data_IF_185236284207
#
_entry.id   IF_185236284207
#
_cell.length_a   1.000
_cell.length_b   1.000
_cell.length_c   1.000
_cell.angle_alpha   90.00
_cell.angle_beta   90.00
_cell.angle_gamma   90.00
#
_symmetry.space_group_name_H-M   'P 1'
#
loop_
_entity.id
_entity.type
_entity.pdbx_description
1 polymer ?
#
# COMPACT_ATOMS: atom_id res chain seq x y z
N UNK A 1 -45.52 40.83 12.08
CA UNK A 1 -45.30 39.58 11.69
C UNK A 1 -44.46 38.84 10.75
N UNK A 2 -43.28 38.67 10.37
CA UNK A 2 -42.47 38.09 9.76
C UNK A 2 -41.97 36.79 10.44
N UNK A 3 -42.18 35.92 10.00
CA UNK A 3 -41.50 34.01 10.16
C UNK A 3 -40.36 34.20 10.20
N UNK A 4 -39.14 34.01 11.29
CA UNK A 4 -37.95 33.50 11.26
C UNK A 4 -37.88 32.15 11.39
N UNK A 5 -37.88 31.02 9.61
CA UNK A 5 -37.27 29.56 9.93
C UNK A 5 -36.52 29.39 8.47
N UNK A 6 -35.47 28.12 9.84
CA UNK A 6 -34.73 27.31 9.44
C UNK A 6 -33.55 27.76 8.54
N UNK A 7 -32.52 27.83 9.29
CA UNK A 7 -31.30 27.17 8.33
C UNK A 7 -30.58 26.23 9.83
N UNK A 8 -31.31 25.33 10.12
CA UNK A 8 -30.01 24.09 10.43
C UNK A 8 -30.68 23.16 10.72
N UNK A 9 -29.95 22.56 9.40
CA UNK A 9 -29.75 20.75 9.29
C UNK A 9 -28.84 20.60 8.12
N UNK A 10 -27.48 21.09 8.00
CA UNK A 10 -26.45 20.74 7.10
C UNK A 10 -25.23 20.19 7.60
N UNK A 11 -24.78 19.88 8.92
CA UNK A 11 -23.60 19.75 9.45
C UNK A 11 -23.66 18.22 10.23
N UNK A 12 -24.70 17.29 10.46
CA UNK A 12 -24.84 16.32 11.05
C UNK A 12 -24.76 15.65 10.32
N UNK A 13 -24.96 15.30 8.66
CA UNK A 13 -24.90 14.06 8.28
C UNK A 13 -23.33 13.42 7.76
N UNK A 14 -22.52 14.55 7.59
CA UNK A 14 -21.03 14.23 7.34
C UNK A 14 -20.25 13.91 8.22
N UNK A 15 -20.42 14.04 9.62
CA UNK A 15 -19.75 13.65 10.75
C UNK A 15 -20.34 11.96 10.94
N UNK A 16 -21.44 11.99 10.88
CA UNK A 16 -22.12 10.65 11.44
C UNK A 16 -21.91 9.48 10.19
N UNK A 17 -21.92 10.26 8.91
CA UNK A 17 -21.33 9.13 7.61
C UNK A 17 -19.53 8.49 8.11
N UNK A 18 -18.84 9.60 8.61
CA UNK A 18 -17.13 9.56 9.17
C UNK A 18 -17.15 8.33 9.95
N UNK A 19 -18.14 8.81 11.00
CA UNK A 19 -17.80 7.46 12.12
C UNK A 19 -18.53 6.16 12.36
N UNK A 20 -19.74 6.17 11.13
CA UNK A 20 -20.02 4.62 10.66
C UNK A 20 -18.86 4.30 9.76
N UNK A 21 -18.51 4.59 9.29
CA UNK A 21 -17.23 3.73 8.22
C UNK A 21 -15.96 3.70 9.08
N UNK A 22 -15.45 4.22 10.11
CA UNK A 22 -14.59 3.86 11.01
C UNK A 22 -15.10 3.16 11.82
N UNK A 23 -16.31 2.93 12.46
CA UNK A 23 -16.23 1.62 13.37
C UNK A 23 -16.59 0.24 12.24
N UNK A 24 -17.07 0.52 11.04
CA UNK A 24 -17.11 -1.08 10.42
C UNK A 24 -15.98 -1.58 9.59
N UNK A 25 -14.47 -0.73 9.76
CA UNK A 25 -13.09 -0.77 9.46
C UNK A 25 -12.99 -1.43 10.85
N UNK A 26 -12.90 -1.18 12.14
CA UNK A 26 -12.41 -1.53 13.01
C UNK A 26 -13.11 -3.12 13.50
N UNK A 27 -13.98 -3.24 12.94
CA UNK A 27 -14.50 -4.14 13.15
C UNK A 27 -13.80 -5.55 12.25
N UNK A 28 -13.72 -4.92 10.81
CA UNK A 28 -13.54 -5.71 10.14
C UNK A 28 -12.04 -6.50 10.03
N UNK A 29 -11.22 -5.24 10.33
CA UNK A 29 -10.22 -5.63 10.77
C UNK A 29 -9.42 -5.90 11.78
N UNK A 30 -8.78 -6.99 12.45
CA UNK A 30 -8.42 -7.38 13.86
C UNK A 30 -7.13 -6.76 13.99
N UNK A 31 -6.75 -6.22 15.12
CA UNK A 31 -5.99 -5.42 15.44
C UNK A 31 -4.45 -6.38 16.06
N UNK A 32 -3.59 -6.31 15.85
CA UNK A 32 -2.46 -7.19 15.72
C UNK A 32 -1.02 -6.77 16.66
N UNK A 33 -0.57 -7.14 16.55
CA UNK A 33 1.07 -6.47 17.00
C UNK A 33 1.97 -7.66 16.59
N UNK A 34 3.23 -6.98 16.01
CA UNK A 34 4.06 -8.19 15.15
C UNK A 34 5.40 -7.10 15.82
N UNK A 35 6.17 -8.59 16.44
CA UNK A 35 7.45 -8.46 17.12
C UNK A 35 8.79 -9.24 16.28
N UNK A 36 9.19 -7.92 15.58
CA UNK A 36 10.42 -8.31 14.64
C UNK A 36 11.88 -9.28 15.37
N UNK A 37 12.52 -9.75 15.15
CA UNK A 37 13.81 -10.39 15.23
C UNK A 37 14.33 -9.48 16.29
N UNK A 38 14.46 -8.03 15.61
CA UNK A 38 15.41 -7.00 16.20
C UNK A 38 14.25 -6.06 17.53
N UNK A 39 13.57 -6.74 18.01
CA UNK A 39 12.92 -6.39 18.97
C UNK A 39 11.88 -5.29 18.53
N UNK A 40 11.67 -4.39 17.66
CA UNK A 40 11.21 -3.46 16.75
C UNK A 40 9.33 -4.24 16.78
N UNK A 41 8.71 -3.69 17.57
CA UNK A 41 7.31 -3.56 17.43
C UNK A 41 6.40 -2.70 16.11
N UNK A 42 5.67 -3.68 15.30
CA UNK A 42 4.83 -3.24 14.28
C UNK A 42 3.36 -3.36 14.67
N UNK A 43 2.76 -1.99 14.42
CA UNK A 43 1.41 -2.61 15.14
C UNK A 43 0.91 -3.02 13.50
N UNK A 44 -0.55 -3.99 13.42
CA UNK A 44 -1.06 -3.92 11.94
C UNK A 44 -2.45 -4.04 12.19
N UNK A 45 -3.40 -4.28 11.49
CA UNK A 45 -4.50 -4.61 11.07
C UNK A 45 -4.52 -5.63 9.84
N UNK A 46 -5.66 -6.58 10.38
CA UNK A 46 -5.53 -7.84 9.30
C UNK A 46 -7.11 -8.46 9.42
N UNK A 47 -7.01 -8.51 7.67
CA UNK A 47 -8.59 -8.29 7.47
C UNK A 47 -8.63 -9.64 6.52
N UNK A 48 -9.50 -11.01 7.07
CA UNK A 48 -9.57 -12.03 6.83
C UNK A 48 -10.95 -12.59 5.44
N UNK A 49 -10.89 -13.46 4.79
CA UNK A 49 -11.77 -13.90 3.74
C UNK A 49 -13.19 -14.18 4.60
N UNK A 50 -13.91 -13.96 4.32
CA UNK A 50 -15.22 -14.59 4.47
C UNK A 50 -15.37 -16.37 4.66
N UNK A 51 -15.77 -16.43 5.93
CA UNK A 51 -15.79 -17.95 6.27
C UNK A 51 -14.73 -18.54 6.15
N UNK A 52 -13.50 -17.50 6.39
CA UNK A 52 -11.78 -18.05 7.23
C UNK A 52 -12.06 -18.97 7.90
N UNK A 53 -11.62 -20.16 7.90
CA UNK A 53 -11.53 -21.49 8.27
C UNK A 53 -10.17 -21.99 8.87
N UNK A 54 -9.41 -21.52 7.59
CA UNK A 54 -8.08 -22.44 7.78
C UNK A 54 -7.52 -23.19 6.48
N UNK A 55 -8.53 -24.00 5.95
CA UNK A 55 -8.55 -25.03 5.31
C UNK A 55 -8.28 -24.80 3.97
N UNK A 56 -8.25 -23.56 2.66
CA UNK A 56 -7.88 -23.43 1.87
C UNK A 56 -6.86 -22.72 1.79
N UNK A 57 -6.05 -22.60 0.73
CA UNK A 57 -4.60 -21.12 0.47
C UNK A 57 -5.23 -20.03 0.12
N UNK A 58 -5.24 -18.74 0.63
CA UNK A 58 -5.90 -17.78 0.33
C UNK A 58 -4.30 -16.87 -0.34
N UNK A 59 -4.86 -15.99 -1.17
CA UNK A 59 -3.62 -14.86 -1.50
C UNK A 59 -3.13 -14.08 -0.18
N UNK A 60 -2.31 -13.38 -0.14
CA UNK A 60 -2.04 -12.31 1.20
C UNK A 60 -2.05 -10.98 -0.22
N UNK A 61 -2.33 -9.65 0.81
CA UNK A 61 -1.97 -8.74 -0.15
C UNK A 61 -1.53 -7.85 1.56
N UNK A 62 -0.20 -6.97 0.96
CA UNK A 62 -0.18 -6.41 2.17
C UNK A 62 0.09 -4.92 1.63
N UNK A 63 -0.47 -3.87 2.30
CA UNK A 63 -0.53 -2.54 2.01
C UNK A 63 0.03 -1.52 2.85
N UNK A 64 0.70 -1.20 2.29
CA UNK A 64 1.81 0.63 3.30
C UNK A 64 0.86 1.83 2.77
N UNK A 65 0.80 2.07 3.92
CA UNK A 65 0.35 3.55 3.77
C UNK A 65 1.52 4.36 3.67
N UNK A 66 0.41 5.65 3.39
CA UNK A 66 1.66 7.58 3.37
C UNK A 66 1.95 7.62 4.41
N UNK A 67 2.75 8.85 4.38
CA UNK A 67 3.65 9.50 5.52
C UNK A 67 2.51 9.71 6.50
N UNK A 68 1.41 10.47 5.99
CA UNK A 68 0.24 11.18 7.08
C UNK A 68 -0.45 9.88 8.09
N UNK A 69 -0.18 8.69 7.70
CA UNK A 69 -0.73 7.50 8.63
C UNK A 69 0.09 7.19 9.58
N UNK A 70 0.90 7.61 9.77
CA UNK A 70 2.35 7.02 10.57
C UNK A 70 1.98 7.20 12.33
N UNK A 71 2.11 6.60 13.02
CA UNK A 71 1.48 6.10 14.61
C UNK A 71 2.08 5.23 15.41
N UNK A 72 1.24 4.99 16.15
CA UNK A 72 1.29 3.97 16.93
C UNK A 72 -0.29 3.38 17.81
N UNK A 73 -1.00 3.99 16.83
CA UNK A 73 -2.51 3.75 17.43
C UNK A 73 -3.19 2.86 16.59
N UNK A 74 -2.54 2.39 15.59
CA UNK A 74 -3.28 1.08 15.33
C UNK A 74 -4.39 1.27 14.30
N UNK A 75 -4.73 2.55 13.91
CA UNK A 75 -5.83 2.89 13.51
C UNK A 75 -5.53 4.16 12.08
N UNK A 76 -4.43 4.96 12.09
CA UNK A 76 -4.91 5.71 10.85
C UNK A 76 -4.46 5.00 9.48
N UNK A 77 -3.30 3.41 9.56
CA UNK A 77 -2.99 3.04 8.45
C UNK A 77 -4.56 2.47 7.62
N UNK A 78 -5.34 2.52 8.24
CA UNK A 78 -6.58 2.05 7.67
C UNK A 78 -7.28 3.02 6.42
N UNK A 79 -6.74 4.35 7.07
CA UNK A 79 -7.45 5.74 6.34
C UNK A 79 -8.04 6.25 4.60
N UNK A 80 -6.37 5.09 3.85
CA UNK A 80 -6.46 4.92 2.81
C UNK A 80 -6.33 3.84 2.35
N UNK A 81 -7.14 3.38 1.19
CA UNK A 81 -7.52 2.00 0.69
C UNK A 81 -8.02 0.95 1.48
N UNK A 82 -8.30 0.86 2.83
CA UNK A 82 -8.93 -0.12 3.40
C UNK A 82 -10.26 -0.70 3.33
N UNK A 83 -11.28 0.40 2.59
CA UNK A 83 -12.55 0.36 2.16
C UNK A 83 -12.38 -0.27 0.90
N UNK A 84 -11.71 -0.77 0.44
CA UNK A 84 -11.81 -1.22 -1.17
C UNK A 84 -11.32 -2.56 -0.80
N UNK A 85 -11.37 -3.43 0.39
CA UNK A 85 -10.86 -4.58 0.64
C UNK A 85 -12.58 -5.13 1.91
N UNK A 86 -13.48 -4.25 2.24
CA UNK A 86 -14.12 -4.44 2.42
C UNK A 86 -15.60 -4.70 1.99
N UNK A 87 -15.26 -4.16 0.95
CA UNK A 87 -16.57 -4.29 -0.71
C UNK A 87 -17.14 -5.90 -0.70
N UNK A 88 -18.63 -5.61 -1.25
CA UNK A 88 -18.85 -6.73 -0.40
C UNK A 88 -18.00 -7.68 -2.25
N UNK A 89 -18.69 -7.29 -3.21
CA UNK A 89 -17.85 -7.77 -4.52
C UNK A 89 -16.71 -7.95 -4.61
N UNK A 90 -15.86 -7.19 -3.85
CA UNK A 90 -14.28 -7.33 -3.44
C UNK A 90 -14.26 -8.99 -2.45
N UNK A 91 -14.58 -8.93 -1.34
CA UNK A 91 -14.54 -9.93 -0.67
C UNK A 91 -14.83 -10.94 -0.88
N UNK A 92 -16.03 -10.91 -2.12
CA UNK A 92 -16.76 -11.92 -2.82
C UNK A 92 -15.59 -12.91 -4.05
N UNK A 93 -15.22 -11.80 -4.58
CA UNK A 93 -14.56 -12.55 -6.25
C UNK A 93 -13.07 -12.22 -5.90
N UNK A 94 -12.37 -11.35 -4.83
CA UNK A 94 -11.18 -11.26 -4.72
C UNK A 94 -10.75 -11.85 -2.95
N UNK A 95 -11.13 -13.12 -2.80
CA UNK A 95 -11.37 -13.54 -1.35
C UNK A 95 -9.53 -13.56 -1.08
N UNK A 96 -9.05 -12.84 0.15
CA UNK A 96 -7.59 -12.27 0.76
C UNK A 96 -7.67 -12.40 1.74
N UNK A 97 -6.68 -13.13 2.36
CA UNK A 97 -5.99 -12.13 3.50
C UNK A 97 -5.17 -10.76 3.05
N UNK A 98 -5.67 -10.03 4.37
CA UNK A 98 -5.31 -8.50 3.78
C UNK A 98 -4.50 -7.98 4.77
N UNK A 99 -3.16 -7.48 4.95
CA UNK A 99 -2.27 -6.83 5.84
C UNK A 99 -2.30 -5.56 5.87
N UNK A 100 -2.59 -4.05 6.61
CA UNK A 100 -2.15 -2.92 6.65
C UNK A 100 -1.03 -2.64 8.07
N UNK A 101 -0.20 -2.98 7.50
CA UNK A 101 1.32 -2.50 8.95
C UNK A 101 1.10 -0.79 9.28
N UNK A 102 1.29 -0.47 10.62
CA UNK A 102 1.58 1.14 10.84
C UNK A 102 3.41 1.00 11.27
N UNK A 103 3.95 2.29 10.34
CA UNK A 103 5.11 2.69 10.50
C UNK A 103 4.97 3.73 11.02
N UNK A 104 5.53 3.75 12.55
CA UNK A 104 5.83 4.83 13.41
C UNK A 104 5.96 6.01 12.95
N UNK A 105 5.86 7.31 14.22
CA UNK A 105 5.78 8.63 13.48
C UNK A 105 7.43 8.84 12.97
N UNK A 106 8.31 8.67 13.54
CA UNK A 106 9.86 8.70 13.69
C UNK A 106 10.55 7.79 12.29
N UNK A 107 9.58 7.08 11.64
CA UNK A 107 9.93 5.79 10.60
C UNK A 107 9.63 6.13 9.45
N UNK A 108 10.11 5.17 8.54
CA UNK A 108 9.82 5.26 6.91
C UNK A 108 9.86 4.37 6.53
N UNK A 109 8.95 3.88 5.19
CA UNK A 109 8.78 2.63 4.97
C UNK A 109 9.93 2.21 3.10
N UNK A 110 10.80 3.42 3.66
CA UNK A 110 11.83 3.27 2.45
C UNK A 110 13.25 3.75 2.88
N UNK A 111 14.22 3.94 2.69
CA UNK A 111 15.75 4.41 2.47
C UNK A 111 15.70 5.46 1.54
N UNK A 112 15.29 6.81 2.29
CA UNK A 112 15.12 7.96 1.50
C UNK A 112 15.57 8.91 1.64
N UNK A 113 16.32 9.92 1.14
CA UNK A 113 16.63 11.59 1.82
C UNK A 113 15.62 11.91 1.15
N UNK A 114 14.99 12.72 1.66
CA UNK A 114 14.02 13.77 1.75
C UNK A 114 14.35 15.43 1.61
N UNK A 115 14.46 16.04 0.67
CA UNK A 115 14.66 17.59 0.45
C UNK A 115 12.94 18.44 0.92
N UNK A 116 12.26 18.26 1.90
CA UNK A 116 11.25 19.26 1.56
C UNK A 116 11.49 20.98 1.57
N UNK A 117 12.29 20.76 1.01
CA UNK A 117 12.38 22.76 0.73
C UNK A 117 12.12 23.01 -0.28
N UNK A 118 12.60 21.53 -1.49
CA UNK A 118 11.58 22.08 -2.79
C UNK A 118 10.30 21.34 -3.62
N UNK A 119 9.53 21.75 -4.37
CA UNK A 119 8.12 21.39 -5.18
C UNK A 119 8.11 20.86 -6.37
N UNK A 120 8.06 20.06 -6.76
CA UNK A 120 7.66 18.52 -5.62
C UNK A 120 9.21 18.19 -5.18
N UNK A 121 9.04 16.95 -4.04
CA UNK A 121 10.74 17.19 -3.17
C UNK A 121 11.89 16.45 -4.02
N UNK A 122 12.90 16.67 -3.19
CA UNK A 122 14.02 16.12 -4.41
C UNK A 122 14.20 14.61 -3.42
N UNK A 123 14.02 13.60 -3.78
CA UNK A 123 14.33 12.56 -3.59
C UNK A 123 15.44 11.87 -3.57
N UNK A 124 16.13 11.31 -2.73
CA UNK A 124 17.60 10.39 -2.96
C UNK A 124 17.44 9.06 -1.99
N UNK A 125 17.03 8.03 -3.22
CA UNK A 125 16.90 6.46 -2.08
C UNK A 125 18.44 5.95 -2.16
N UNK A 126 18.82 5.15 -1.55
CA UNK A 126 19.95 4.37 -0.96
C UNK A 126 19.61 3.47 -0.68
N UNK A 127 19.43 2.10 -1.48
CA UNK A 127 19.15 0.94 -0.77
C UNK A 127 20.99 0.36 -0.79
N UNK A 128 21.91 0.36 -0.96
CA UNK A 128 22.95 0.40 -0.05
C UNK A 128 22.93 -0.05 1.06
N UNK A 129 21.99 0.51 1.80
CA UNK A 129 22.22 1.07 3.16
C UNK A 129 20.87 0.22 3.83
N UNK A 130 21.48 -0.67 5.19
CA UNK A 130 20.17 -1.08 5.33
C UNK A 130 18.83 -0.83 5.06
N UNK A 131 18.03 -1.49 5.22
CA UNK A 131 16.31 -1.23 5.52
C UNK A 131 15.84 -0.61 6.82
N UNK A 132 15.02 0.09 6.59
CA UNK A 132 14.37 0.43 7.76
C UNK A 132 14.11 -0.39 8.86
N UNK A 133 14.07 -0.35 9.95
CA UNK A 133 13.55 -1.33 11.18
C UNK A 133 12.47 -1.54 10.99
N UNK A 134 11.33 -0.47 9.82
CA UNK A 134 9.50 -0.71 10.00
C UNK A 134 9.64 -1.96 8.61
N UNK A 135 10.16 -1.18 7.68
CA UNK A 135 10.33 -2.47 6.51
C UNK A 135 10.99 -3.62 6.52
N UNK A 136 12.07 -3.86 7.32
CA UNK A 136 12.20 -5.32 7.20
C UNK A 136 10.96 -6.02 8.68
N UNK A 137 10.96 -5.39 9.22
CA UNK A 137 9.67 -5.70 10.01
C UNK A 137 8.65 -6.74 9.33
N UNK A 138 8.11 -5.53 8.35
CA UNK A 138 7.41 -6.19 7.47
C UNK A 138 7.12 -7.51 6.66
N UNK A 139 8.49 -7.25 5.88
CA UNK A 139 9.04 -8.64 5.31
C UNK A 139 9.15 -9.86 6.41
N UNK A 140 9.28 -9.90 7.88
CA UNK A 140 9.67 -10.66 8.79
C UNK A 140 8.15 -10.89 9.43
N UNK A 141 6.93 -9.82 9.25
CA UNK A 141 5.65 -10.41 9.07
C UNK A 141 4.89 -11.01 8.30
N UNK A 142 5.06 -11.10 6.78
CA UNK A 142 5.17 -11.46 5.67
C UNK A 142 5.25 -12.78 6.03
N UNK A 143 6.55 -13.29 6.52
CA UNK A 143 6.65 -14.59 6.51
C UNK A 143 6.20 -14.93 7.27
N UNK A 144 5.74 -15.00 8.39
CA UNK A 144 5.04 -15.06 9.77
C UNK A 144 3.75 -15.47 9.11
N UNK A 145 3.12 -14.83 8.77
CA UNK A 145 1.50 -14.84 8.23
C UNK A 145 1.53 -16.18 7.19
N UNK A 146 2.38 -15.77 6.32
CA UNK A 146 2.33 -17.26 5.43
C UNK A 146 2.93 -18.67 6.19
N UNK A 147 3.43 -18.75 6.94
CA UNK A 147 3.47 -19.98 7.94
C UNK A 147 2.70 -20.30 9.00
N UNK A 148 1.86 -19.26 9.39
CA UNK A 148 0.59 -19.73 10.60
C UNK A 148 -0.69 -19.52 10.18
N UNK A 149 -1.07 -18.95 8.83
CA UNK A 149 -1.81 -18.68 8.15
C UNK A 149 -2.11 -19.59 6.51
N UNK A 150 -3.18 -20.12 6.67
CA UNK A 150 -2.76 -20.71 5.03
C UNK A 150 -2.87 -19.70 3.77
N UNK A 151 -1.64 -19.30 3.51
CA UNK A 151 -1.53 -18.18 2.59
C UNK A 151 -1.03 -19.06 1.27
N UNK A 152 -1.22 -19.26 0.00
CA UNK A 152 -1.11 -19.03 -1.06
C UNK A 152 0.32 -18.65 -1.21
N UNK A 153 1.40 -18.62 -0.80
CA UNK A 153 2.64 -18.37 -1.26
C UNK A 153 3.53 -17.50 -2.69
N UNK A 154 2.58 -18.25 -3.41
CA UNK A 154 2.59 -17.86 -4.99
C UNK A 154 1.67 -16.99 -5.29
N UNK A 155 1.18 -16.45 -4.71
CA UNK A 155 -0.06 -15.15 -4.84
C UNK A 155 0.04 -14.31 -3.39
N UNK A 156 1.52 -13.67 -3.11
CA UNK A 156 1.66 -12.66 -2.84
C UNK A 156 1.84 -11.49 -2.96
N UNK A 157 1.06 -10.56 -2.69
CA UNK A 157 0.62 -9.26 -3.24
C UNK A 157 1.26 -8.14 -2.22
N UNK A 158 1.99 -7.18 -2.90
CA UNK A 158 2.53 -5.99 -2.53
C UNK A 158 1.49 -4.72 -3.34
N UNK A 159 1.10 -3.96 -1.86
CA UNK A 159 0.87 -2.35 -2.67
C UNK A 159 0.62 -0.94 -1.81
N UNK A 160 0.91 -0.11 -2.06
CA UNK A 160 1.05 1.48 -1.29
C UNK A 160 1.48 2.44 -1.98
N UNK A 161 1.16 3.43 -1.21
CA UNK A 161 0.78 4.96 -1.90
C UNK A 161 1.71 5.83 -1.13
N UNK A 162 2.37 6.90 -1.98
CA UNK A 162 3.80 7.54 -1.64
C UNK A 162 4.59 7.24 -0.60
N UNK A 163 4.96 7.86 0.62
CA UNK A 163 5.71 6.71 1.55
C UNK A 163 5.53 5.12 1.20
N UNK A 164 4.13 4.74 1.43
CA UNK A 164 4.22 3.25 0.78
C UNK A 164 4.58 2.90 -0.58
N UNK A 165 4.42 3.31 -1.78
CA UNK A 165 5.07 3.36 -2.70
C UNK A 165 6.24 2.88 -2.99
N UNK A 166 7.18 4.33 -2.15
CA UNK A 166 8.46 3.76 -2.19
C UNK A 166 8.56 2.57 -1.37
N UNK A 167 7.93 2.13 -0.09
CA UNK A 167 8.76 1.02 0.60
C UNK A 167 8.00 -0.40 -0.34
N UNK A 168 7.08 -0.17 -0.58
CA UNK A 168 6.71 -1.17 -2.25
C UNK A 168 7.93 -1.39 -3.05
N UNK A 169 8.69 -0.03 -3.61
CA UNK A 169 9.91 -0.18 -4.43
C UNK A 169 10.84 -1.25 -3.91
N UNK A 170 11.26 -0.61 -2.58
CA UNK A 170 12.43 -1.10 -1.99
C UNK A 170 11.90 -2.35 -1.44
N UNK A 171 10.68 -2.91 -0.66
CA UNK A 171 10.32 -4.27 -0.65
C UNK A 171 10.67 -5.21 -1.96
N UNK A 172 10.28 -4.79 -2.43
CA UNK A 172 11.02 -5.87 -4.13
C UNK A 172 11.78 -5.80 -4.47
N UNK A 173 12.71 -4.90 -4.29
CA UNK A 173 14.25 -4.62 -4.90
C UNK A 173 14.96 -5.34 -3.76
N UNK A 174 14.57 -5.63 -2.65
CA UNK A 174 15.25 -6.52 -1.14
C UNK A 174 15.26 -7.73 -1.06
N UNK A 175 13.55 -8.09 -1.52
CA UNK A 175 12.58 -9.56 -1.40
C UNK A 175 12.11 -9.64 -2.41
N UNK A 176 12.93 -10.01 -3.72
CA UNK A 176 12.61 -10.38 -4.94
C UNK A 176 11.60 -11.64 -4.89
N UNK A 177 12.02 -12.91 -4.08
CA UNK A 177 10.95 -13.26 -3.99
C UNK A 177 9.61 -13.43 -3.64
N UNK A 178 9.84 -12.72 -2.72
CA UNK A 178 8.50 -12.61 -1.57
C UNK A 178 6.99 -12.04 -2.05
N UNK A 179 6.86 -11.97 -3.77
CA UNK A 179 5.71 -11.22 -4.17
C UNK A 179 5.90 -11.10 -5.56
N UNK A 180 4.40 -11.57 -5.67
CA UNK A 180 4.22 -11.99 -7.27
C UNK A 180 3.89 -10.92 -8.15
N UNK A 181 3.25 -9.73 -7.69
CA UNK A 181 3.03 -8.48 -8.07
C UNK A 181 2.96 -7.64 -7.18
N UNK A 182 3.32 -6.36 -7.60
CA UNK A 182 3.03 -5.22 -6.73
C UNK A 182 3.08 -3.62 -7.38
N UNK A 183 2.21 -3.03 -6.89
CA UNK A 183 1.16 -1.92 -7.31
C UNK A 183 1.62 -0.26 -6.87
N UNK A 184 3.12 0.22 -6.78
CA UNK A 184 3.12 1.16 -6.22
C UNK A 184 2.69 2.37 -6.94
N UNK A 185 1.93 3.06 -6.10
CA UNK A 185 1.11 4.42 -6.25
C UNK A 185 1.96 5.76 -6.07
N UNK A 186 1.83 7.02 -6.67
CA UNK A 186 2.40 8.11 -6.50
C UNK A 186 3.94 8.00 -5.78
N UNK A 187 4.96 6.76 -5.82
CA UNK A 187 5.97 6.68 -5.14
C UNK A 187 7.26 7.13 -5.88
N UNK A 188 8.29 6.17 -5.77
CA UNK A 188 9.67 6.54 -6.50
C UNK A 188 10.51 5.33 -5.63
N UNK A 189 11.29 5.01 -6.36
CA UNK A 189 12.74 3.80 -5.87
C UNK A 189 14.06 4.47 -6.81
N UNK A 190 15.37 3.70 -6.60
CA UNK A 190 16.44 3.55 -6.84
C UNK A 190 16.33 2.61 -8.62
N UNK A 191 15.90 3.53 -9.25
CA UNK A 191 16.49 3.11 -10.72
C UNK A 191 17.29 2.10 -10.93
N UNK A 192 18.75 2.89 -10.62
CA UNK A 192 19.85 2.33 -10.76
C UNK A 192 20.84 1.29 -9.65
N UNK A 193 19.92 0.77 -8.85
CA UNK A 193 19.73 -0.60 -7.85
C UNK A 193 19.28 -1.34 -8.15
N UNK A 194 18.21 -1.10 -8.95
CA UNK A 194 17.26 -2.52 -9.66
C UNK A 194 17.91 -2.84 -10.82
N UNK A 195 17.97 -4.35 -10.45
CA UNK A 195 18.67 -5.45 -11.70
C UNK A 195 17.79 -6.38 -11.71
N UNK A 196 17.92 -7.73 -12.13
CA UNK A 196 17.25 -8.64 -12.92
C UNK A 196 17.05 -9.73 -12.08
N UNK A 197 16.95 -9.65 -10.60
CA UNK A 197 16.59 -10.39 -9.21
C UNK A 197 14.71 -10.22 -9.54
N UNK A 198 14.67 -8.79 -9.69
CA UNK A 198 12.91 -8.36 -10.12
C UNK A 198 12.39 -9.05 -10.91
N UNK A 199 12.84 -9.79 -12.01
CA UNK A 199 12.28 -9.80 -12.92
C UNK A 199 10.83 -10.90 -12.96
N UNK A 200 10.42 -11.73 -11.99
CA UNK A 200 9.65 -12.38 -11.76
C UNK A 200 8.65 -11.76 -11.55
N UNK A 201 8.81 -10.68 -10.87
CA UNK A 201 7.35 -9.83 -10.22
C UNK A 201 6.42 -9.02 -10.91
N UNK A 202 5.60 -8.67 -11.38
CA UNK A 202 4.94 -8.39 -12.22
C UNK A 202 4.06 -6.35 -11.63
N UNK A 203 4.71 -5.81 -12.38
CA UNK A 203 4.37 -4.55 -11.86
C UNK A 203 3.38 -4.00 -12.59
N UNK A 204 2.46 -2.70 -11.36
CA UNK A 204 1.61 -1.89 -12.14
C UNK A 204 1.77 -0.58 -11.41
N UNK A 205 2.56 0.29 -12.30
CA UNK A 205 2.63 1.68 -11.41
C UNK A 205 1.73 2.98 -11.82
N UNK A 206 1.03 3.76 -10.70
CA UNK A 206 0.37 4.49 -10.73
C UNK A 206 0.75 5.96 -10.06
N UNK A 207 0.49 6.62 -11.25
CA UNK A 207 1.22 8.39 -10.71
C UNK A 207 0.16 9.41 -11.11
N UNK A 208 -0.31 10.53 -10.76
CA UNK A 208 -1.02 11.72 -11.29
C UNK A 208 0.52 12.60 -12.28
N UNK A 209 0.14 12.91 -13.02
CA UNK A 209 1.19 14.06 -13.73
C UNK A 209 1.08 15.38 -13.13
N UNK A 210 0.64 15.49 -12.55
CA UNK A 210 0.54 17.14 -11.63
C UNK A 210 1.12 16.91 -10.48
N UNK A 211 1.12 16.10 -9.91
CA UNK A 211 1.90 15.28 -8.57
C UNK A 211 3.09 16.92 -8.32
N UNK A 212 2.75 17.16 -6.82
CA UNK A 212 3.17 18.50 -6.52
C UNK A 212 4.04 17.90 -5.20
N UNK A 213 3.99 16.70 -4.84
CA UNK A 213 4.50 16.43 -3.73
C UNK A 213 5.69 15.45 -4.11
N UNK A 214 5.34 13.99 -4.93
CA UNK A 214 6.17 13.43 -4.94
C UNK A 214 6.36 13.80 -6.72
N UNK A 215 7.16 14.01 -7.54
CA UNK A 215 7.37 14.25 -8.94
C UNK A 215 7.01 13.24 -9.76
N UNK A 216 6.32 12.98 -10.69
CA UNK A 216 5.79 12.18 -11.36
C UNK A 216 7.19 11.20 -12.78
N UNK A 217 7.89 11.86 -12.07
CA UNK A 217 9.37 11.52 -12.97
C UNK A 217 9.86 10.46 -12.09
N UNK A 218 9.88 10.53 -10.64
CA UNK A 218 10.26 9.10 -9.79
C UNK A 218 9.55 7.79 -10.87
N UNK A 219 8.25 7.79 -10.68
CA UNK A 219 7.85 6.81 -11.51
C UNK A 219 7.80 6.38 -12.75
N UNK A 220 8.25 7.50 -13.56
CA UNK A 220 8.76 7.53 -14.87
C UNK A 220 10.12 6.29 -15.05
N UNK A 221 10.93 7.03 -14.14
CA UNK A 221 12.02 6.27 -14.23
C UNK A 221 12.41 4.86 -13.86
N UNK A 222 11.17 4.64 -12.62
CA UNK A 222 11.37 2.91 -12.34
C UNK A 222 10.84 2.46 -13.27
N UNK A 223 9.60 3.24 -14.22
CA UNK A 223 8.97 2.67 -15.48
C UNK A 223 10.06 2.49 -16.37
N UNK A 224 10.57 3.21 -16.70
CA UNK A 224 11.55 2.99 -17.74
C UNK A 224 12.75 1.72 -17.51
N UNK A 225 13.00 1.68 -16.21
CA UNK A 225 13.87 0.66 -15.62
C UNK A 225 13.67 -0.66 -15.68
N UNK A 226 12.54 -0.92 -15.08
CA UNK A 226 11.67 -1.93 -15.32
C UNK A 226 11.37 -2.66 -16.85
N UNK A 227 11.41 -1.55 -17.68
CA UNK A 227 11.22 -2.06 -19.32
C UNK A 227 12.18 -2.83 -19.64
N UNK A 228 13.30 -2.00 -19.40
CA UNK A 228 14.52 -2.09 -19.52
C UNK A 228 15.84 -3.35 -18.76
N UNK A 229 15.15 -3.75 -17.82
CA UNK A 229 14.90 -5.49 -17.29
C UNK A 229 14.32 -6.36 -18.22
N UNK A 230 13.05 -6.10 -18.41
CA UNK A 230 12.02 -6.51 -18.96
C UNK A 230 11.06 -8.11 -18.03
N UNK A 231 10.52 -7.35 -17.09
CA UNK A 231 10.18 -7.94 -15.91
C UNK A 231 8.86 -8.62 -16.67
N UNK A 232 8.21 -9.49 -15.99
CA UNK A 232 7.43 -10.68 -15.71
C UNK A 232 6.29 -9.90 -16.48
N UNK A 233 5.88 -8.67 -16.05
CA UNK A 233 4.80 -8.02 -16.69
C UNK A 233 4.85 -6.36 -16.03
N UNK A 234 4.82 -5.19 -17.02
CA UNK A 234 4.95 -4.24 -16.77
C UNK A 234 3.66 -3.39 -17.16
N UNK A 235 2.82 -2.25 -16.49
CA UNK A 235 1.91 -1.83 -16.41
C UNK A 235 2.29 -0.49 -16.08
N UNK A 236 2.01 0.99 -16.74
CA UNK A 236 1.91 2.17 -16.18
C UNK A 236 0.76 2.86 -16.69
N UNK A 237 0.42 3.59 -15.39
CA UNK A 237 -0.84 4.57 -15.55
C UNK A 237 -0.58 5.48 -15.20
N UNK A 238 -0.41 6.24 -15.74
CA UNK A 238 -0.62 8.19 -15.52
C UNK A 238 -1.94 8.93 -15.70
N UNK A 239 -2.42 9.50 -14.42
CA UNK A 239 -3.03 10.11 -14.75
C UNK A 239 -3.15 11.88 -14.80
N UNK A 240 -3.65 12.21 -15.98
CA UNK A 240 -3.80 13.59 -16.50
C UNK A 240 -4.64 14.62 -15.33
N UNK A 241 -3.74 15.63 -15.09
CA UNK A 241 -4.39 16.87 -14.18
C UNK A 241 -4.03 16.30 -12.77
N UNK A 242 -4.13 15.23 -12.09
CA UNK A 242 -4.49 14.40 -10.86
C UNK A 242 -2.91 14.70 -10.47
N UNK A 243 -2.67 15.41 -8.72
CA UNK A 243 -2.04 15.74 -8.01
C UNK A 243 -1.74 14.62 -6.84
N UNK A 244 -0.97 14.77 -6.37
CA UNK A 244 -0.56 13.75 -5.33
C UNK A 244 -1.46 12.65 -4.71
N UNK A 245 -2.97 12.88 -4.64
CA UNK A 245 -4.00 12.02 -4.25
C UNK A 245 -4.29 10.86 -5.31
N UNK A 246 -3.47 10.37 -6.44
CA UNK A 246 -3.52 9.57 -7.33
C UNK A 246 -4.05 8.23 -7.54
N UNK A 247 -3.81 7.91 -5.90
CA UNK A 247 -4.55 6.81 -5.12
C UNK A 247 -5.93 6.89 -5.33
N UNK A 248 -6.83 7.45 -5.01
CA UNK A 248 -8.30 7.28 -5.59
C UNK A 248 -8.49 6.96 -6.60
N UNK A 249 -7.64 7.44 -8.04
CA UNK A 249 -7.76 7.07 -8.83
C UNK A 249 -7.76 5.79 -9.28
N UNK A 250 -6.41 5.44 -8.68
CA UNK A 250 -5.59 3.50 -8.74
C UNK A 250 -7.03 2.57 -7.96
N UNK A 251 -7.51 2.64 -6.50
CA UNK A 251 -8.39 2.10 -6.48
C UNK A 251 -9.53 2.51 -6.83
N UNK A 252 -10.02 3.28 -7.66
CA UNK A 252 -11.24 3.05 -8.75
C UNK A 252 -10.76 1.90 -9.96
N UNK A 253 -9.57 1.74 -10.10
CA UNK A 253 -9.54 0.91 -11.51
C UNK A 253 -9.70 -0.34 -11.51
N UNK A 254 -11.09 -0.34 -12.35
CA UNK A 254 -11.40 -2.06 -12.42
C UNK A 254 -10.48 -3.14 -12.71
N UNK A 255 -9.44 -3.01 -13.32
CA UNK A 255 -9.07 -4.39 -13.70
C UNK A 255 -8.13 -4.64 -12.74
N UNK A 256 -7.28 -3.46 -11.78
CA UNK A 256 -6.48 -3.42 -10.62
C UNK A 256 -6.44 -4.76 -10.01
N UNK A 257 -7.42 -5.22 -9.33
CA UNK A 257 -7.69 -6.51 -8.72
C UNK A 257 -8.00 -7.79 -9.18
N UNK A 258 -8.42 -7.54 -10.31
CA UNK A 258 -8.40 -8.47 -11.69
C UNK A 258 -6.88 -9.37 -12.07
N UNK A 259 -6.05 -8.19 -12.39
CA UNK A 259 -5.02 -8.13 -12.76
C UNK A 259 -4.04 -8.54 -11.64
N UNK A 260 -3.90 -7.98 -10.50
CA UNK A 260 -3.16 -8.76 -9.45
C UNK A 260 -3.04 -10.02 -8.78
N UNK A 261 -4.48 -10.74 -8.57
CA UNK A 261 -5.16 -12.03 -8.56
C UNK A 261 -4.74 -12.81 -10.09
N UNK A 262 -4.32 -12.78 -11.41
CA UNK A 262 -4.05 -12.99 -12.45
C UNK A 262 -2.74 -13.75 -12.10
N UNK A 263 -1.72 -13.13 -11.01
CA UNK A 263 -0.24 -13.41 -10.98
C UNK A 263 -0.10 -14.48 -9.94
N UNK A 264 1.28 -15.28 -10.46
CA UNK A 264 1.72 -16.21 -9.62
C UNK A 264 3.32 -16.12 -9.88
N UNK A 265 3.36 -17.00 -8.48
CA UNK A 265 5.11 -17.01 -9.02
C UNK A 265 5.88 -17.87 -9.44
#
# INVERSE_FOLDING_TARGET
MVKKSFVVCLLVSAAVTIHAVGQDLDLAYQREYFHSSKGFELPYRILFPEGYDGDQPYPLIVFLHGAGERGTDNEKQLVHGATLFTREDIRRDYPAIVIFPQCPEGGYWSSVEIDRTKNPYDLKFDYEKPPTLALEAVAELVEEISSLENVDKDRRYIMGLSMGGMGTFEMVYRYPKLFAAAAPICGGGNPDQYDKRVKQVAFWLFHGDADAVVGVDESRQMNQRLQKLKVAELRYTEYPGVNHNSWDSAFAEPELLPWMFSKRR
#
